data_IF_944258526018
#
_entry.id   IF_944258526018
#
_cell.length_a   1.000
_cell.length_b   1.000
_cell.length_c   1.000
_cell.angle_alpha   90.00
_cell.angle_beta   90.00
_cell.angle_gamma   90.00
#
_symmetry.space_group_name_H-M   'P 1'
#
loop_
_entity.id
_entity.type
_entity.pdbx_description
1 polymer ?
#
# COMPACT_ATOMS: atom_id res chain seq x y z
N UNK A 1 17.39 -17.30 12.68
CA UNK A 1 16.05 -17.47 12.75
C UNK A 1 16.15 -19.06 11.98
N UNK A 2 16.08 -19.73 12.94
CA UNK A 2 15.81 -20.82 12.76
C UNK A 2 15.18 -21.46 11.61
N UNK A 3 15.52 -22.60 10.31
CA UNK A 3 15.42 -23.47 9.45
C UNK A 3 14.05 -24.25 9.64
N UNK A 4 12.78 -23.80 10.41
CA UNK A 4 11.89 -24.17 10.08
C UNK A 4 10.80 -24.26 9.48
N UNK A 5 11.00 -24.56 8.16
CA UNK A 5 9.97 -24.82 7.09
C UNK A 5 10.59 -25.46 5.93
N UNK A 6 11.13 -26.76 5.45
CA UNK A 6 11.87 -27.16 4.54
C UNK A 6 10.38 -27.20 3.18
N UNK A 7 9.75 -26.28 3.28
CA UNK A 7 8.75 -25.95 1.91
C UNK A 7 9.49 -25.09 1.28
N UNK A 8 9.85 -25.51 -0.15
CA UNK A 8 10.11 -24.49 -1.17
C UNK A 8 9.11 -23.65 -1.37
N UNK A 9 9.81 -21.84 -1.39
CA UNK A 9 9.04 -20.77 -1.71
C UNK A 9 8.38 -20.78 -3.27
N UNK A 10 7.72 -21.37 -3.39
CA UNK A 10 6.94 -21.12 -4.87
C UNK A 10 6.49 -20.25 -5.27
N UNK A 11 5.13 -19.86 -4.07
CA UNK A 11 4.32 -19.20 -4.29
C UNK A 11 4.44 -17.45 -4.58
N UNK A 12 4.25 -16.50 -5.34
CA UNK A 12 4.39 -14.82 -5.81
C UNK A 12 4.13 -14.56 -4.31
N UNK A 13 4.83 -13.58 -4.24
CA UNK A 13 5.02 -11.99 -2.42
C UNK A 13 3.56 -11.68 -2.99
N UNK A 14 2.95 -11.55 -1.55
CA UNK A 14 1.70 -10.86 -1.66
C UNK A 14 2.06 -9.45 -1.83
N UNK A 15 0.99 -8.49 -2.26
CA UNK A 15 1.18 -7.04 -2.08
C UNK A 15 1.94 -6.17 -0.65
N UNK A 16 1.13 -6.82 0.35
CA UNK A 16 1.52 -6.50 1.55
C UNK A 16 3.19 -7.18 2.23
N UNK A 17 3.64 -8.08 2.02
CA UNK A 17 5.17 -8.68 1.23
C UNK A 17 5.96 -7.71 0.77
N UNK A 18 5.33 -7.17 -0.56
CA UNK A 18 6.26 -6.30 -1.50
C UNK A 18 6.35 -4.74 -0.31
N UNK A 19 5.07 -4.52 -0.19
CA UNK A 19 4.95 -3.07 0.74
C UNK A 19 5.80 -3.67 2.00
N UNK A 20 6.06 -4.14 3.09
CA UNK A 20 6.86 -4.89 3.75
C UNK A 20 8.30 -5.06 3.50
N UNK A 21 8.53 -5.50 2.18
CA UNK A 21 9.89 -4.89 1.60
C UNK A 21 10.31 -3.78 1.65
N UNK A 22 9.50 -2.99 0.98
CA UNK A 22 10.31 -1.43 0.46
C UNK A 22 10.16 -0.58 1.75
N UNK A 23 9.03 -0.66 2.67
CA UNK A 23 9.37 -0.36 3.63
C UNK A 23 10.61 -0.15 4.92
N UNK A 24 10.94 -1.61 4.30
CA UNK A 24 12.59 -1.79 4.87
C UNK A 24 13.75 -1.61 4.41
N UNK A 25 13.45 -0.77 3.19
CA UNK A 25 14.83 -0.28 1.89
C UNK A 25 14.60 -1.03 1.39
N UNK A 26 14.08 -2.74 0.91
CA UNK A 26 14.51 -3.36 0.36
C UNK A 26 13.79 -3.10 -1.02
N UNK A 27 14.82 -3.16 -2.45
CA UNK A 27 14.47 -2.22 -3.47
C UNK A 27 15.42 -3.23 -4.55
N UNK A 28 15.28 -3.57 -5.85
CA UNK A 28 15.94 -3.99 -6.64
C UNK A 28 16.68 -2.93 -6.93
N UNK A 29 18.05 -3.51 -7.06
CA UNK A 29 19.50 -2.46 -7.70
C UNK A 29 20.03 -3.45 -8.39
N UNK A 30 20.42 -2.40 -9.70
CA UNK A 30 21.25 -2.91 -10.44
C UNK A 30 22.56 -2.18 -10.26
N UNK A 31 23.60 -3.18 -10.20
CA UNK A 31 24.79 -2.19 -10.28
C UNK A 31 25.57 -1.25 -11.86
N UNK A 32 25.30 -2.49 -12.73
CA UNK A 32 25.49 -2.20 -13.88
C UNK A 32 25.08 -1.25 -14.65
N UNK A 33 23.76 -0.92 -14.03
CA UNK A 33 22.66 0.20 -14.72
C UNK A 33 23.94 1.10 -14.19
N UNK A 34 23.80 1.34 -12.91
CA UNK A 34 24.37 2.72 -12.07
C UNK A 34 25.61 3.21 -12.62
N UNK A 35 26.94 2.17 -12.80
CA UNK A 35 27.86 1.98 -13.46
C UNK A 35 27.87 2.57 -14.78
N UNK A 36 27.16 2.13 -15.83
CA UNK A 36 26.96 2.49 -17.05
C UNK A 36 26.42 3.88 -17.43
N UNK A 37 25.27 3.99 -16.93
CA UNK A 37 24.64 5.55 -16.33
C UNK A 37 25.64 6.73 -16.56
N UNK A 38 26.60 6.26 -15.47
CA UNK A 38 27.49 7.52 -15.24
C UNK A 38 28.88 7.58 -16.27
N UNK A 39 28.88 6.34 -16.60
CA UNK A 39 29.63 6.38 -18.21
C UNK A 39 29.13 6.88 -18.96
N UNK A 40 27.97 6.65 -19.57
CA UNK A 40 27.11 7.47 -21.38
C UNK A 40 27.23 8.65 -20.53
N UNK A 41 26.69 9.06 -19.75
CA UNK A 41 26.68 10.38 -19.05
C UNK A 41 28.16 11.26 -18.77
N UNK A 42 28.74 10.60 -18.63
CA UNK A 42 29.89 10.92 -18.71
C UNK A 42 30.68 11.77 -20.23
N UNK A 43 30.90 10.52 -21.00
CA UNK A 43 31.37 10.82 -22.14
C UNK A 43 30.41 12.06 -22.86
N UNK A 44 28.95 11.92 -22.48
CA UNK A 44 27.96 13.00 -22.93
C UNK A 44 28.39 14.58 -22.26
N UNK A 45 28.62 14.36 -21.36
CA UNK A 45 28.92 15.57 -20.32
C UNK A 45 30.29 16.35 -20.91
N UNK A 46 31.15 15.23 -21.81
CA UNK A 46 32.59 16.04 -21.85
C UNK A 46 32.59 16.53 -23.47
N UNK A 47 31.12 15.57 -23.73
CA UNK A 47 31.21 16.13 -25.64
C UNK A 47 30.28 17.23 -25.62
N UNK A 48 29.30 18.11 -24.46
CA UNK A 48 28.23 19.03 -23.96
C UNK A 48 29.03 20.35 -23.74
N UNK A 49 30.02 20.03 -22.43
CA UNK A 49 30.36 21.22 -21.89
C UNK A 49 32.01 21.08 -21.74
N UNK A 50 32.92 20.19 -22.55
CA UNK A 50 34.19 19.96 -22.60
C UNK A 50 34.78 21.34 -23.43
N UNK A 51 33.74 21.72 -24.11
CA UNK A 51 34.56 23.10 -25.02
C UNK A 51 34.59 24.36 -24.30
N UNK A 52 33.83 24.43 -23.36
CA UNK A 52 33.83 25.45 -22.27
C UNK A 52 34.74 25.14 -21.53
N UNK A 53 34.95 24.23 -21.22
CA UNK A 53 35.80 23.71 -19.83
C UNK A 53 37.06 24.04 -20.14
N UNK A 54 37.92 23.03 -21.76
CA UNK A 54 38.89 23.11 -22.54
C UNK A 54 38.98 24.87 -22.52
N UNK A 55 38.21 25.85 -22.87
CA UNK A 55 38.43 26.95 -23.52
C UNK A 55 38.83 27.81 -21.80
N UNK A 56 38.24 27.78 -20.93
CA UNK A 56 38.43 27.97 -19.78
C UNK A 56 39.79 27.89 -18.86
N UNK A 57 39.66 26.32 -19.20
CA UNK A 57 41.54 26.24 -18.90
C UNK A 57 42.71 26.50 -19.54
N UNK A 58 42.41 26.75 -21.25
CA UNK A 58 43.36 27.28 -21.52
C UNK A 58 43.46 28.73 -21.61
N UNK A 59 42.15 29.79 -20.67
CA UNK A 59 42.64 30.79 -20.76
C UNK A 59 43.13 31.17 -19.01
N UNK A 60 42.98 30.03 -18.23
CA UNK A 60 43.65 30.10 -17.26
C UNK A 60 45.40 30.08 -17.46
N UNK A 61 45.72 28.44 -18.05
CA UNK A 61 46.97 28.46 -18.34
C UNK A 61 47.57 29.61 -18.86
N UNK A 62 46.99 30.20 -20.12
CA UNK A 62 48.14 31.02 -20.89
C UNK A 62 47.71 32.59 -19.83
N UNK A 63 46.83 32.40 -18.77
CA UNK A 63 47.27 33.41 -17.94
C UNK A 63 47.85 33.81 -16.17
N UNK A 64 48.35 32.03 -16.47
CA UNK A 64 49.30 32.23 -15.45
C UNK A 64 51.03 31.86 -15.74
N UNK A 65 51.17 32.04 -17.00
CA UNK A 65 51.82 32.16 -17.96
C UNK A 65 52.52 33.58 -18.49
N UNK A 66 51.51 34.55 -18.15
CA UNK A 66 51.60 35.82 -18.77
C UNK A 66 51.30 36.74 -17.51
N UNK A 67 52.22 36.06 -16.13
CA UNK A 67 51.99 37.21 -14.53
C UNK A 67 52.84 38.50 -15.37
N UNK A 68 52.49 39.21 -14.79
CA UNK A 68 53.26 40.54 -14.60
C UNK A 68 53.91 41.09 -13.64
N UNK A 69 55.21 41.86 -13.94
CA UNK A 69 56.38 41.66 -12.70
C UNK A 69 55.53 42.42 -11.23
N UNK A 70 54.14 43.07 -11.36
CA UNK A 70 53.56 44.08 -10.33
C UNK A 70 52.52 42.59 -9.74
N UNK A 71 52.49 41.95 -10.60
CA UNK A 71 51.48 40.65 -10.06
C UNK A 71 52.54 39.81 -9.59
N UNK A 72 53.31 39.46 -9.58
CA UNK A 72 54.61 38.28 -9.19
C UNK A 72 54.87 39.35 -7.68
N UNK A 73 55.25 40.62 -7.73
CA UNK A 73 55.80 41.10 -6.73
C UNK A 73 54.84 41.55 -5.28
N UNK A 74 53.65 41.62 -5.50
CA UNK A 74 52.19 41.73 -4.73
C UNK A 74 51.58 40.67 -4.31
N UNK A 75 51.59 39.98 -3.11
CA UNK A 75 50.56 38.67 -2.57
C UNK A 75 48.79 39.32 -2.53
N UNK A 76 48.75 39.94 -2.57
CA UNK A 76 47.42 40.60 -2.89
C UNK A 76 46.98 39.95 -4.03
N UNK A 77 47.46 41.04 -5.19
CA UNK A 77 47.12 41.22 -6.73
C UNK A 77 47.75 39.73 -7.49
N UNK A 78 48.59 38.54 -6.75
CA UNK A 78 48.81 37.05 -7.00
C UNK A 78 47.74 36.60 -6.70
N UNK A 79 46.84 36.86 -5.47
CA UNK A 79 45.93 35.81 -4.74
C UNK A 79 44.75 36.21 -5.50
N UNK A 80 44.55 37.75 -6.32
CA UNK A 80 43.13 38.11 -7.26
C UNK A 80 43.23 37.53 -8.50
N UNK A 81 44.48 37.20 -8.90
CA UNK A 81 44.69 36.33 -9.86
C UNK A 81 44.50 35.10 -9.84
N UNK A 82 44.68 34.22 -8.94
CA UNK A 82 44.38 32.83 -8.80
C UNK A 82 42.84 32.61 -8.55
N UNK A 83 41.97 33.33 -7.54
CA UNK A 83 40.95 33.59 -7.60
C UNK A 83 40.20 33.59 -8.58
N UNK A 84 40.48 34.21 -9.17
CA UNK A 84 39.80 34.75 -10.70
C UNK A 84 39.82 33.12 -11.71
N UNK A 85 41.12 32.45 -11.74
CA UNK A 85 41.23 31.49 -12.13
C UNK A 85 40.40 30.05 -11.80
N UNK A 86 39.78 30.06 -10.62
CA UNK A 86 39.28 29.76 -10.15
C UNK A 86 37.59 29.42 -10.12
N UNK A 87 37.69 30.93 -10.45
CA UNK A 87 36.13 31.32 -10.71
C UNK A 87 35.42 31.04 -12.22
N UNK A 88 36.63 31.16 -13.06
CA UNK A 88 36.64 30.91 -14.22
C UNK A 88 36.84 29.45 -14.54
N UNK A 89 36.92 28.47 -13.98
CA UNK A 89 37.27 26.73 -14.06
C UNK A 89 36.01 26.22 -13.50
N UNK A 90 35.73 26.84 -12.36
CA UNK A 90 34.64 26.34 -11.72
C UNK A 90 33.00 26.19 -11.93
N UNK A 91 32.60 27.45 -12.94
CA UNK A 91 31.64 26.91 -13.33
C UNK A 91 31.19 25.93 -14.68
N UNK A 92 32.19 25.96 -15.51
CA UNK A 92 32.08 25.23 -16.46
C UNK A 92 32.52 22.96 -16.02
N UNK A 93 33.63 23.20 -14.58
CA UNK A 93 33.43 21.78 -13.95
C UNK A 93 32.24 21.75 -13.20
N UNK A 94 31.66 22.54 -12.61
CA UNK A 94 30.38 21.99 -12.11
C UNK A 94 29.57 21.48 -12.72
N UNK A 95 28.97 22.01 -13.80
CA UNK A 95 28.09 21.50 -15.06
C UNK A 95 28.21 20.30 -15.13
N UNK A 96 29.28 19.90 -15.55
CA UNK A 96 29.83 18.53 -15.84
C UNK A 96 29.55 17.51 -14.62
N UNK A 97 29.85 17.86 -13.06
CA UNK A 97 30.31 17.58 -12.06
C UNK A 97 28.29 17.16 -11.90
N UNK A 98 27.74 18.17 -11.95
CA UNK A 98 25.83 18.20 -11.74
C UNK A 98 25.64 17.54 -12.53
N UNK A 99 26.02 17.54 -14.01
CA UNK A 99 25.70 16.57 -15.14
C UNK A 99 25.54 15.08 -14.75
N UNK A 100 27.14 14.55 -14.22
CA UNK A 100 27.53 13.10 -13.92
C UNK A 100 26.96 12.70 -12.34
N UNK A 101 26.71 13.87 -11.20
CA UNK A 101 25.81 14.00 -10.25
C UNK A 101 24.13 13.50 -10.61
N UNK A 102 23.78 13.86 -11.41
CA UNK A 102 22.27 13.37 -11.55
C UNK A 102 22.35 11.93 -12.41
N UNK A 103 23.08 11.94 -12.92
CA UNK A 103 23.33 10.57 -13.87
C UNK A 103 23.47 9.15 -12.75
N UNK A 104 24.42 9.39 -12.28
CA UNK A 104 24.51 8.57 -10.76
C UNK A 104 23.51 8.45 -9.89
N UNK A 105 22.18 9.07 -9.84
CA UNK A 105 21.77 9.13 -9.09
C UNK A 105 20.31 8.36 -9.73
N UNK A 106 19.88 9.38 -10.89
CA UNK A 106 18.75 8.54 -12.11
C UNK A 106 19.54 7.00 -12.05
N UNK A 107 20.90 6.65 -12.39
CA UNK A 107 21.51 5.27 -12.92
C UNK A 107 21.15 4.52 -11.60
N UNK A 108 21.76 4.79 -10.28
CA UNK A 108 21.04 4.23 -8.71
C UNK A 108 19.73 3.66 -8.68
N UNK A 109 18.94 4.91 -8.87
CA UNK A 109 17.18 5.10 -8.20
C UNK A 109 16.72 4.45 -9.35
N UNK A 110 17.10 4.00 -10.67
CA UNK A 110 15.63 3.84 -12.06
C UNK A 110 15.44 2.58 -11.95
N UNK A 111 16.17 1.99 -10.90
CA UNK A 111 15.26 -0.01 -10.70
C UNK A 111 14.32 0.08 -10.00
N UNK A 112 14.68 0.66 -8.46
CA UNK A 112 14.40 0.56 -7.16
C UNK A 112 13.53 1.69 -6.77
N UNK A 113 13.48 3.08 -7.23
CA UNK A 113 13.21 4.12 -6.91
C UNK A 113 14.36 4.75 -5.56
N UNK A 114 13.76 5.71 -5.05
CA UNK A 114 14.58 6.43 -4.06
C UNK A 114 13.33 6.20 -2.82
N UNK A 115 13.72 5.51 -1.48
CA UNK A 115 13.49 4.96 -0.34
C UNK A 115 14.05 5.26 0.49
N UNK A 116 13.57 6.20 1.61
CA UNK A 116 14.60 6.73 2.82
C UNK A 116 13.44 5.44 3.89
N UNK A 117 14.48 4.58 4.18
CA UNK A 117 14.12 3.59 5.50
C UNK A 117 15.14 3.87 6.38
N UNK A 118 14.57 4.43 7.67
CA UNK A 118 15.83 4.37 9.09
C UNK A 118 16.03 2.98 9.53
N UNK A 119 15.17 1.92 9.26
CA UNK A 119 15.80 0.42 9.87
C UNK A 119 16.75 0.14 8.81
N UNK A 120 17.08 0.65 7.69
CA UNK A 120 18.16 0.05 6.84
C UNK A 120 18.98 0.70 6.97
N UNK A 121 19.22 1.98 7.75
CA UNK A 121 20.09 3.31 8.15
C UNK A 121 20.66 2.32 9.48
N UNK A 122 20.03 1.83 10.08
CA UNK A 122 20.33 1.59 11.70
C UNK A 122 21.54 0.39 11.36
N UNK A 123 22.68 0.59 12.58
CA UNK A 123 23.62 -0.52 12.45
C UNK A 123 22.96 -1.60 13.09
N UNK A 124 23.02 -2.93 12.61
CA UNK A 124 22.46 -4.51 12.08
C UNK A 124 23.92 -5.49 12.38
N UNK A 125 24.27 -5.35 13.77
CA UNK A 125 25.45 -6.98 13.71
C UNK A 125 25.41 -8.12 12.71
N UNK A 126 23.91 -8.52 12.57
CA UNK A 126 24.15 -9.61 11.47
C UNK A 126 24.67 -9.75 10.21
N UNK A 127 24.88 -7.74 9.92
CA UNK A 127 25.33 -7.65 8.29
C UNK A 127 27.18 -7.99 8.52
N UNK A 128 27.47 -7.96 9.62
CA UNK A 128 28.75 -8.16 9.99
C UNK A 128 29.79 -9.87 9.76
N UNK A 129 28.71 -10.74 9.82
CA UNK A 129 28.91 -12.20 9.84
C UNK A 129 29.70 -12.61 8.94
N UNK A 130 30.93 -13.11 9.44
CA UNK A 130 32.06 -13.55 8.37
C UNK A 130 31.28 -15.01 7.51
N UNK A 131 30.46 -15.89 8.40
CA UNK A 131 30.31 -16.83 7.81
C UNK A 131 28.71 -16.33 6.74
N UNK A 132 28.31 -15.32 6.68
CA UNK A 132 27.49 -15.05 5.88
C UNK A 132 28.23 -14.11 4.95
N UNK A 133 29.10 -13.73 4.81
CA UNK A 133 30.24 -12.36 3.61
C UNK A 133 30.44 -14.12 2.85
N UNK A 134 31.02 -15.22 3.17
CA UNK A 134 31.62 -16.30 2.97
C UNK A 134 30.59 -16.95 1.99
N UNK A 135 29.49 -17.18 2.36
CA UNK A 135 28.32 -17.75 1.38
C UNK A 135 27.52 -16.58 0.31
N UNK A 136 27.77 -15.50 0.48
CA UNK A 136 27.76 -14.45 -0.27
C UNK A 136 28.36 -14.74 -1.19
N UNK A 137 30.13 -14.62 -1.01
CA UNK A 137 31.01 -14.80 -2.10
C UNK A 137 31.38 -16.17 -3.10
N UNK A 138 31.05 -17.00 -2.54
CA UNK A 138 31.27 -18.61 -3.26
C UNK A 138 29.49 -19.37 -3.54
N UNK A 139 28.55 -17.70 -3.52
CA UNK A 139 27.43 -18.38 -3.60
C UNK A 139 26.91 -18.47 -5.79
N UNK A 140 25.69 -19.13 -6.16
CA UNK A 140 25.14 -19.20 -7.09
C UNK A 140 25.54 -17.37 -7.91
N UNK A 141 25.02 -16.45 -7.30
CA UNK A 141 25.01 -15.00 -7.47
C UNK A 141 26.70 -14.48 -7.86
N UNK A 142 27.59 -15.30 -7.67
CA UNK A 142 29.01 -15.24 -7.16
C UNK A 142 29.27 -15.13 -8.63
N UNK A 143 29.29 -16.52 -9.00
CA UNK A 143 29.28 -17.15 -10.72
C UNK A 143 28.59 -16.29 -11.96
N UNK A 144 26.74 -15.59 -11.47
CA UNK A 144 26.63 -14.72 -12.42
C UNK A 144 27.69 -13.37 -12.92
N UNK A 145 28.15 -12.97 -11.58
CA UNK A 145 28.72 -11.64 -11.67
C UNK A 145 30.21 -12.21 -12.01
N UNK A 146 30.64 -13.03 -12.24
CA UNK A 146 31.61 -13.49 -13.11
C UNK A 146 31.68 -13.45 -14.61
N UNK A 147 30.49 -14.30 -14.94
CA UNK A 147 30.07 -13.83 -15.86
C UNK A 147 29.82 -12.61 -16.69
N UNK A 148 29.36 -11.57 -15.95
CA UNK A 148 28.88 -10.57 -16.41
C UNK A 148 30.61 -9.79 -16.93
N UNK A 149 31.16 -9.95 -15.54
CA UNK A 149 32.50 -9.42 -15.46
C UNK A 149 33.51 -9.86 -16.92
N UNK A 150 33.43 -11.64 -17.15
CA UNK A 150 34.20 -11.54 -18.37
C UNK A 150 33.49 -10.87 -19.73
N UNK A 151 32.22 -10.96 -19.87
CA UNK A 151 31.57 -10.38 -20.97
C UNK A 151 31.32 -8.97 -20.82
N UNK A 152 31.87 -8.34 -19.64
CA UNK A 152 32.32 -6.64 -19.66
C UNK A 152 33.63 -6.64 -20.45
N UNK A 153 34.39 -6.77 -19.80
CA UNK A 153 35.60 -6.66 -20.68
C UNK A 153 35.72 -7.38 -22.29
N UNK A 154 35.29 -8.78 -22.41
CA UNK A 154 35.33 -9.44 -23.90
C UNK A 154 34.81 -7.85 -24.51
N UNK A 155 33.53 -7.45 -24.31
CA UNK A 155 32.86 -6.81 -24.92
C UNK A 155 33.35 -5.28 -25.23
N UNK A 156 33.90 -4.57 -24.00
CA UNK A 156 35.07 -3.53 -23.92
C UNK A 156 36.28 -3.42 -24.95
N UNK A 157 36.80 -4.46 -24.96
CA UNK A 157 37.96 -5.36 -25.84
C UNK A 157 38.15 -5.31 -26.95
N UNK A 158 36.55 -6.02 -27.46
CA UNK A 158 36.49 -6.39 -28.62
C UNK A 158 35.91 -5.04 -29.45
N UNK A 159 35.27 -4.01 -28.99
CA UNK A 159 34.58 -2.42 -29.73
C UNK A 159 35.81 -1.32 -29.45
N UNK A 160 36.97 -1.66 -28.42
CA UNK A 160 37.57 -0.90 -28.82
C UNK A 160 38.65 -1.36 -29.63
N UNK A 161 38.65 -3.32 -29.49
CA UNK A 161 39.95 -3.11 -30.76
C UNK A 161 39.21 -2.69 -32.12
N UNK A 162 37.97 -3.20 -32.37
CA UNK A 162 37.29 -2.77 -33.80
C UNK A 162 37.11 -1.15 -33.89
N UNK A 163 37.21 -0.51 -33.06
CA UNK A 163 36.51 1.17 -33.30
C UNK A 163 38.26 1.59 -33.46
N UNK A 164 39.53 0.96 -32.73
CA UNK A 164 40.80 1.64 -33.67
C UNK A 164 41.36 0.75 -34.99
N UNK A 165 40.86 -0.34 -34.80
CA UNK A 165 40.94 -0.95 -36.26
C UNK A 165 40.52 -0.30 -37.29
N UNK A 166 39.41 0.33 -37.32
CA UNK A 166 38.32 1.29 -38.47
C UNK A 166 39.02 2.56 -38.28
N UNK A 167 39.41 2.69 -37.51
CA UNK A 167 39.93 4.44 -37.41
C UNK A 167 41.50 4.47 -37.97
N UNK A 168 42.07 3.48 -38.34
CA UNK A 168 43.33 3.38 -38.56
C UNK A 168 44.26 4.58 -39.65
N UNK A 169 43.33 4.82 -40.92
CA UNK A 169 43.61 5.42 -41.65
C UNK A 169 43.32 7.31 -41.25
N UNK A 170 42.71 7.49 -39.95
CA UNK A 170 42.21 8.94 -39.74
C UNK A 170 43.17 8.92 -38.47
N UNK A 171 43.73 8.30 -37.94
CA UNK A 171 45.17 8.42 -37.21
C UNK A 171 46.13 8.71 -37.76
N UNK A 172 46.47 7.96 -38.92
CA UNK A 172 47.62 8.30 -40.00
C UNK A 172 47.33 9.74 -40.45
N UNK A 173 45.88 10.04 -41.08
CA UNK A 173 45.87 11.41 -41.52
C UNK A 173 45.84 12.75 -40.47
N UNK A 174 45.75 12.27 -38.86
CA UNK A 174 45.49 13.03 -38.25
C UNK A 174 47.10 13.52 -38.13
N UNK A 175 48.60 13.01 -38.31
CA UNK A 175 49.63 13.30 -38.70
C UNK A 175 50.27 14.37 -39.37
N UNK A 176 49.28 14.47 -40.70
CA UNK A 176 49.78 15.32 -41.76
C UNK A 176 48.74 16.45 -41.92
N UNK A 177 47.53 16.65 -40.91
CA UNK A 177 47.08 17.60 -40.91
C UNK A 177 47.52 18.92 -40.03
N UNK A 178 46.37 20.06 -40.61
CA UNK A 178 47.45 21.32 -40.44
C UNK A 178 46.86 21.30 -38.74
N UNK A 179 47.86 22.39 -37.93
CA UNK A 179 47.64 22.72 -36.78
C UNK A 179 46.73 24.11 -37.02
N UNK A 180 45.63 24.52 -36.37
CA UNK A 180 45.05 23.51 -35.09
C UNK A 180 44.08 22.77 -35.10
N UNK A 181 43.66 22.64 -36.29
CA UNK A 181 42.54 21.38 -36.83
C UNK A 181 42.66 20.18 -36.22
N UNK A 182 43.79 19.40 -36.59
CA UNK A 182 44.21 18.15 -35.98
C UNK A 182 43.81 17.89 -34.74
N UNK A 183 44.21 18.70 -33.64
CA UNK A 183 43.72 18.94 -32.49
C UNK A 183 42.08 18.89 -31.85
N UNK A 184 41.21 19.41 -32.78
CA UNK A 184 39.87 19.24 -32.56
C UNK A 184 39.57 17.59 -33.38
N UNK A 185 39.89 17.30 -34.08
CA UNK A 185 39.36 16.10 -34.64
C UNK A 185 40.26 15.14 -33.90
N UNK A 186 41.36 15.32 -33.54
CA UNK A 186 41.59 14.01 -32.70
C UNK A 186 40.90 13.76 -31.48
N UNK A 187 40.19 15.07 -30.66
CA UNK A 187 39.12 15.39 -29.54
C UNK A 187 38.31 14.23 -29.94
N UNK A 188 37.29 14.62 -31.16
CA UNK A 188 36.32 14.63 -31.86
C UNK A 188 36.15 12.91 -31.72
N UNK A 189 37.41 12.28 -32.80
CA UNK A 189 37.78 11.21 -32.59
C UNK A 189 37.49 9.83 -31.29
N UNK A 190 38.28 10.42 -30.14
CA UNK A 190 38.89 10.52 -28.59
C UNK A 190 37.32 10.28 -28.39
N UNK A 191 36.26 11.10 -28.21
CA UNK A 191 34.85 11.48 -27.34
C UNK A 191 33.96 9.97 -28.27
N UNK A 192 33.85 10.29 -29.16
CA UNK A 192 33.57 9.38 -30.25
C UNK A 192 33.22 7.85 -29.88
N UNK A 193 35.16 7.48 -29.32
CA UNK A 193 35.40 6.17 -29.17
C UNK A 193 35.23 5.93 -27.79
N UNK A 194 34.98 6.76 -26.77
CA UNK A 194 34.48 7.02 -25.17
C UNK A 194 33.25 6.69 -25.31
N UNK A 195 31.95 7.59 -26.08
CA UNK A 195 31.36 7.36 -25.90
C UNK A 195 30.66 5.81 -26.79
N UNK A 196 31.26 5.16 -27.75
CA UNK A 196 30.88 3.93 -28.41
C UNK A 196 31.22 2.97 -27.44
N UNK A 197 32.07 3.07 -26.66
CA UNK A 197 32.83 1.88 -25.67
C UNK A 197 31.85 1.69 -24.54
N UNK A 198 31.22 3.13 -23.96
CA UNK A 198 30.39 3.72 -22.97
C UNK A 198 29.09 2.67 -23.29
N UNK A 199 28.26 3.15 -24.22
CA UNK A 199 27.17 2.63 -25.25
C UNK A 199 27.01 1.23 -25.28
N UNK A 200 28.65 0.54 -25.50
CA UNK A 200 28.72 -0.88 -25.75
C UNK A 200 28.29 -1.60 -24.71
N UNK A 201 28.46 -0.95 -23.07
CA UNK A 201 28.24 -1.81 -22.21
C UNK A 201 26.68 -1.89 -21.79
N UNK A 202 25.56 -1.23 -22.59
CA UNK A 202 24.38 -1.09 -22.25
C UNK A 202 23.55 -2.47 -22.82
N UNK A 203 24.50 -3.34 -23.69
CA UNK A 203 23.95 -4.51 -23.66
C UNK A 203 24.38 -5.25 -22.33
N UNK A 204 25.13 -5.26 -21.68
CA UNK A 204 25.56 -6.24 -20.60
C UNK A 204 23.68 -5.40 -18.72
N UNK A 205 23.66 -3.91 -19.45
CA UNK A 205 22.96 -3.48 -18.38
C UNK A 205 21.34 -4.36 -19.08
N UNK A 206 21.11 -4.49 -20.14
CA UNK A 206 20.26 -5.08 -20.76
C UNK A 206 19.37 -6.35 -20.35
N UNK A 207 20.79 -7.29 -19.77
CA UNK A 207 21.21 -8.41 -18.89
C UNK A 207 20.71 -8.49 -17.51
N UNK A 208 21.53 -7.31 -17.56
CA UNK A 208 21.41 -6.91 -15.79
C UNK A 208 19.92 -6.57 -15.03
N UNK A 209 19.48 -5.64 -15.72
CA UNK A 209 18.26 -5.49 -15.21
C UNK A 209 17.20 -6.36 -14.84
N UNK A 210 17.08 -7.25 -15.90
CA UNK A 210 15.84 -8.07 -15.94
C UNK A 210 16.26 -8.83 -15.31
N UNK A 211 17.54 -9.56 -14.59
CA UNK A 211 18.00 -10.24 -13.81
C UNK A 211 17.66 -10.07 -12.54
N UNK A 212 18.12 -9.02 -12.11
CA UNK A 212 17.95 -7.93 -11.15
C UNK A 212 16.22 -8.23 -10.57
N UNK A 213 15.77 -7.92 -11.40
CA UNK A 213 14.33 -7.28 -11.01
C UNK A 213 13.38 -9.03 -10.28
N UNK A 214 13.87 -10.22 -11.64
CA UNK A 214 13.65 -11.78 -11.34
C UNK A 214 14.34 -12.14 -10.10
N UNK A 215 15.60 -12.17 -9.88
CA UNK A 215 16.23 -12.36 -8.73
C UNK A 215 15.40 -11.62 -7.15
N UNK A 216 15.12 -10.11 -7.50
CA UNK A 216 15.00 -9.89 -6.37
C UNK A 216 13.20 -9.92 -5.92
N UNK A 217 12.43 -10.34 -7.19
CA UNK A 217 10.70 -10.86 -6.96
C UNK A 217 11.38 -12.85 -6.72
N UNK A 218 12.28 -13.14 -6.58
CA UNK A 218 12.49 -14.63 -5.79
C UNK A 218 12.84 -14.70 -4.76
N UNK A 219 13.61 -13.75 -4.40
CA UNK A 219 13.83 -13.26 -3.17
C UNK A 219 12.62 -13.25 -1.91
N UNK A 220 11.85 -12.61 -2.48
CA UNK A 220 10.33 -12.26 -2.44
C UNK A 220 9.44 -13.34 -2.26
N UNK A 221 9.41 -14.54 -2.90
CA UNK A 221 8.51 -15.92 -2.88
C UNK A 221 8.69 -16.12 -1.25
N UNK A 222 7.06 -16.82 -1.49
CA UNK A 222 6.58 -17.28 0.18
C UNK A 222 6.07 -18.77 0.06
N UNK A 223 6.08 -19.42 1.06
CA UNK A 223 5.62 -20.90 0.83
C UNK A 223 4.10 -20.41 1.14
N UNK A 224 3.58 -21.39 1.42
CA UNK A 224 1.71 -21.46 0.85
C UNK A 224 1.36 -21.47 2.13
N UNK A 225 2.18 -21.73 3.41
CA UNK A 225 1.81 -21.70 4.83
C UNK A 225 2.18 -19.94 5.56
N UNK A 226 3.05 -19.46 4.81
CA UNK A 226 3.68 -18.03 4.88
C UNK A 226 1.89 -17.36 4.37
N UNK A 227 1.74 -17.39 2.98
CA UNK A 227 0.36 -16.83 2.69
C UNK A 227 -0.76 -17.02 3.39
N UNK A 228 -1.16 -18.36 3.84
CA UNK A 228 -2.31 -18.56 4.59
C UNK A 228 -1.88 -18.08 5.99
N UNK A 229 -0.80 -17.64 6.29
CA UNK A 229 -1.13 -16.95 7.87
C UNK A 229 -1.05 -15.51 7.53
N UNK A 230 -0.88 -15.00 6.27
CA UNK A 230 -0.85 -13.66 6.41
C UNK A 230 -1.91 -13.20 5.89
N UNK A 231 -3.28 -14.14 5.56
CA UNK A 231 -4.33 -14.28 5.37
C UNK A 231 -5.13 -13.89 6.43
N UNK A 232 -4.80 -14.87 7.37
CA UNK A 232 -5.22 -14.86 8.87
C UNK A 232 -4.84 -13.74 9.99
N UNK A 233 -3.51 -13.21 9.55
CA UNK A 233 -3.31 -12.07 10.06
C UNK A 233 -4.29 -11.20 9.99
N UNK A 234 -4.91 -10.56 8.60
CA UNK A 234 -5.07 -9.65 7.59
C UNK A 234 -6.39 -9.79 7.65
N UNK A 235 -7.14 -10.80 7.99
CA UNK A 235 -8.86 -11.06 7.67
C UNK A 235 -9.17 -11.55 9.02
N UNK A 236 -8.29 -11.59 9.95
CA UNK A 236 -8.41 -12.15 11.32
C UNK A 236 -9.31 -13.80 11.37
N UNK A 237 -8.93 -14.68 12.09
CA UNK A 237 -9.51 -15.97 12.26
C UNK A 237 -10.77 -15.92 11.69
N UNK A 238 -11.28 -16.85 11.06
CA UNK A 238 -12.81 -17.16 10.62
C UNK A 238 -13.95 -17.41 11.93
N UNK A 239 -12.82 -18.35 12.86
CA UNK A 239 -13.52 -18.77 13.99
C UNK A 239 -14.14 -17.27 14.73
N UNK A 240 -12.88 -16.55 14.62
CA UNK A 240 -13.13 -14.95 15.96
C UNK A 240 -14.58 -13.86 14.85
N UNK A 241 -14.51 -14.07 13.50
CA UNK A 241 -15.44 -13.79 13.40
C UNK A 241 -16.69 -13.91 13.56
N UNK A 242 -16.67 -15.26 13.14
CA UNK A 242 -18.03 -15.97 13.84
C UNK A 242 -18.42 -15.93 15.65
N UNK A 243 -17.48 -15.43 16.00
CA UNK A 243 -17.40 -15.49 17.60
C UNK A 243 -18.66 -14.10 18.03
N UNK A 244 -17.66 -13.17 17.18
CA UNK A 244 -18.39 -11.57 17.29
C UNK A 244 -19.86 -11.56 16.61
N UNK A 245 -20.25 -12.43 15.59
CA UNK A 245 -21.51 -12.61 15.28
C UNK A 245 -22.18 -13.37 16.10
N UNK A 246 -22.12 -13.81 17.28
CA UNK A 246 -22.97 -14.94 18.14
C UNK A 246 -22.88 -13.87 19.03
N UNK A 247 -21.85 -13.82 19.69
CA UNK A 247 -22.04 -11.82 20.81
C UNK A 247 -22.87 -11.03 20.49
N UNK A 248 -22.79 -10.55 19.53
CA UNK A 248 -23.73 -9.54 18.55
C UNK A 248 -24.97 -9.92 18.54
N UNK A 249 -25.50 -11.02 18.16
CA UNK A 249 -27.16 -11.81 18.67
C UNK A 249 -27.40 -11.79 19.98
N UNK A 250 -26.99 -11.97 20.56
CA UNK A 250 -26.80 -12.73 22.03
C UNK A 250 -27.50 -10.89 23.03
N UNK A 251 -26.23 -10.16 22.29
CA UNK A 251 -26.49 -8.79 23.21
C UNK A 251 -27.89 -8.18 22.79
N UNK A 252 -28.20 -8.15 21.35
CA UNK A 252 -29.44 -7.68 20.71
C UNK A 252 -30.33 -8.50 21.54
N UNK A 253 -30.78 -10.44 21.26
CA UNK A 253 -31.52 -10.76 22.23
C UNK A 253 -31.71 -10.16 23.95
N UNK A 254 -30.70 -9.97 24.16
CA UNK A 254 -30.23 -8.96 26.07
C UNK A 254 -31.39 -7.85 25.87
N UNK A 255 -31.07 -7.43 24.88
CA UNK A 255 -31.77 -5.35 24.95
C UNK A 255 -32.96 -5.84 25.12
N UNK A 256 -33.49 -6.40 24.10
CA UNK A 256 -35.16 -6.78 23.55
C UNK A 256 -35.17 -7.18 24.35
N UNK A 257 -35.45 -8.25 25.30
CA UNK A 257 -35.87 -8.55 26.60
C UNK A 257 -35.51 -7.73 27.67
N UNK A 258 -34.82 -6.89 27.90
CA UNK A 258 -34.46 -5.84 28.89
C UNK A 258 -35.74 -4.20 28.68
N UNK A 259 -36.42 -4.70 27.38
CA UNK A 259 -37.41 -3.75 26.87
C UNK A 259 -38.93 -4.09 27.15
N UNK A 260 -39.14 -5.46 27.10
CA UNK A 260 -40.40 -6.11 27.32
C UNK A 260 -41.12 -5.79 28.64
N UNK A 261 -40.63 -5.65 29.79
CA UNK A 261 -41.00 -4.86 31.01
C UNK A 261 -42.00 -3.42 30.58
N UNK A 262 -41.52 -2.28 29.39
CA UNK A 262 -42.15 -1.28 29.21
C UNK A 262 -42.95 -1.48 28.39
N UNK A 263 -43.56 -2.85 28.07
CA UNK A 263 -44.69 -2.87 26.84
C UNK A 263 -45.88 -3.25 28.04
N UNK A 264 -47.41 -1.90 27.18
CA UNK A 264 -48.23 -1.80 27.47
C UNK A 264 -49.02 -3.35 27.08
N UNK A 265 -48.76 -3.81 26.13
CA UNK A 265 -49.71 -5.20 26.01
C UNK A 265 -48.31 -6.09 25.25
N UNK A 266 -48.75 -7.58 25.39
CA UNK A 266 -48.28 -8.45 24.34
C UNK A 266 -49.11 -9.68 23.44
N UNK A 267 -49.49 -9.50 22.46
CA UNK A 267 -50.19 -9.98 21.58
C UNK A 267 -49.33 -11.82 20.95
N UNK A 268 -49.51 -12.50 21.46
CA UNK A 268 -49.44 -13.61 21.50
C UNK A 268 -50.17 -14.52 19.83
N UNK A 269 -49.62 -15.69 19.54
CA UNK A 269 -49.99 -16.53 18.71
C UNK A 269 -50.06 -17.46 19.75
N UNK A 270 -50.45 -18.61 20.39
CA UNK A 270 -50.35 -19.33 21.62
C UNK A 270 -48.81 -20.13 20.88
N UNK A 271 -49.02 -20.71 19.83
CA UNK A 271 -48.16 -21.86 19.83
C UNK A 271 -46.71 -21.30 18.94
N UNK A 272 -46.77 -20.00 18.91
CA UNK A 272 -45.24 -19.84 17.47
C UNK A 272 -45.18 -18.33 17.58
N UNK A 273 -45.99 -17.20 17.88
CA UNK A 273 -45.28 -15.92 18.12
C UNK A 273 -45.63 -15.04 19.77
N UNK A 274 -44.73 -14.24 19.69
CA UNK A 274 -45.19 -13.15 20.47
C UNK A 274 -44.75 -12.14 20.16
N UNK A 275 -45.49 -11.06 20.64
CA UNK A 275 -45.28 -9.53 20.23
C UNK A 275 -45.50 -8.68 21.44
N UNK A 276 -44.29 -7.47 21.86
CA UNK A 276 -44.73 -6.62 22.85
C UNK A 276 -44.94 -5.20 21.91
N UNK A 277 -45.85 -4.72 22.35
CA UNK A 277 -46.09 -3.46 21.96
C UNK A 277 -45.90 -2.31 22.63
N UNK A 278 -45.36 -1.16 22.75
CA UNK A 278 -45.59 0.32 24.05
C UNK A 278 -46.06 1.42 23.05
N UNK A 279 -47.09 1.88 23.80
CA UNK A 279 -47.91 2.89 23.15
C UNK A 279 -48.04 4.35 23.93
N UNK A 280 -46.98 5.31 23.68
CA UNK A 280 -47.75 6.13 24.76
C UNK A 280 -48.18 7.46 23.52
N UNK A 281 -49.11 7.75 24.44
CA UNK A 281 -50.13 9.02 23.56
C UNK A 281 -49.55 10.28 23.47
N UNK A 282 -49.01 10.94 24.31
CA UNK A 282 -48.21 12.08 24.74
C UNK A 282 -46.51 11.63 23.01
N UNK A 283 -46.10 10.48 22.87
CA UNK A 283 -44.67 10.63 22.21
C UNK A 283 -44.48 10.00 20.95
N UNK A 284 -46.16 8.69 20.86
CA UNK A 284 -46.12 8.21 19.88
C UNK A 284 -47.10 7.98 18.82
N UNK A 285 -46.86 8.27 17.74
CA UNK A 285 -47.95 8.47 16.58
C UNK A 285 -48.65 7.14 16.43
N UNK A 286 -48.08 6.07 16.94
CA UNK A 286 -48.67 4.76 16.55
C UNK A 286 -47.82 3.99 17.36
N UNK A 287 -48.55 2.66 17.91
CA UNK A 287 -47.97 1.86 18.60
C UNK A 287 -46.48 1.59 18.13
N UNK A 288 -45.65 1.16 18.84
CA UNK A 288 -43.84 0.23 18.81
C UNK A 288 -43.81 -0.56 18.83
N UNK A 289 -43.29 -1.66 18.02
CA UNK A 289 -42.77 -3.09 18.82
C UNK A 289 -41.47 -2.89 19.48
N UNK A 290 -41.67 -3.06 20.36
CA UNK A 290 -40.53 -3.47 21.62
C UNK A 290 -40.06 -4.63 21.44
N UNK A 291 -40.55 -5.87 21.58
CA UNK A 291 -39.96 -6.86 21.26
C UNK A 291 -41.03 -7.61 20.45
N UNK A 292 -40.38 -8.52 19.75
CA UNK A 292 -41.04 -9.78 19.15
C UNK A 292 -39.71 -11.30 18.71
N UNK A 293 -41.25 -12.08 19.21
CA UNK A 293 -40.35 -13.46 18.84
C UNK A 293 -40.51 -14.75 18.21
N UNK A 294 -40.68 -15.48 17.74
CA UNK A 294 -40.61 -16.92 17.55
C UNK A 294 -40.15 -18.33 18.95
N UNK A 295 -41.22 -19.17 19.14
CA UNK A 295 -40.98 -20.03 19.67
C UNK A 295 -40.16 -19.84 20.68
N UNK A 296 -38.90 -20.44 21.17
CA UNK A 296 -38.72 -20.29 22.29
C UNK A 296 -38.31 -18.57 23.23
N UNK A 297 -38.28 -17.37 22.07
CA UNK A 297 -37.98 -15.96 22.51
C UNK A 297 -39.31 -16.09 22.54
N UNK A 298 -40.83 -16.30 21.79
CA UNK A 298 -41.91 -16.29 22.36
C UNK A 298 -42.41 -16.50 23.19
N UNK A 299 -41.52 -17.87 23.96
CA UNK A 299 -42.26 -18.23 25.01
C UNK A 299 -41.51 -17.32 26.52
N UNK A 300 -40.50 -16.92 26.12
CA UNK A 300 -39.47 -16.36 26.96
C UNK A 300 -40.34 -14.69 27.24
N UNK A 301 -40.46 -13.81 26.17
CA UNK A 301 -41.05 -12.93 26.21
C UNK A 301 -42.60 -13.42 27.10
N UNK A 302 -43.17 -14.21 26.81
CA UNK A 302 -44.56 -14.71 27.95
C UNK A 302 -44.34 -14.64 29.54
N UNK A 303 -42.66 -15.23 29.52
CA UNK A 303 -42.63 -15.34 30.94
C UNK A 303 -42.42 -14.04 31.64
N UNK A 304 -41.34 -12.92 31.13
CA UNK A 304 -41.18 -11.73 31.24
C UNK A 304 -42.42 -11.16 31.73
N UNK A 305 -43.07 -11.66 30.41
CA UNK A 305 -44.47 -9.93 31.06
C UNK A 305 -45.66 -10.41 32.07
N UNK A 306 -45.68 -12.56 31.83
CA UNK A 306 -46.55 -12.08 33.02
C UNK A 306 -45.41 -11.93 34.79
N UNK A 307 -43.95 -11.71 34.84
CA UNK A 307 -43.76 -11.24 35.39
C UNK A 307 -43.75 -9.77 36.57
N UNK A 308 -44.12 -9.10 34.88
CA UNK A 308 -44.21 -7.45 34.85
C UNK A 308 -45.69 -7.34 34.87
N UNK A 309 -46.45 -8.50 35.21
CA UNK A 309 -48.07 -8.27 34.99
C UNK A 309 -48.69 -7.78 33.54
N UNK A 310 -48.41 -8.02 32.95
CA UNK A 310 -48.06 -7.25 31.18
C UNK A 310 -49.40 -8.45 30.71
N UNK A 311 -50.44 -7.63 30.60
CA UNK A 311 -51.13 -8.44 29.96
C UNK A 311 -51.36 -9.34 28.76
N UNK A 312 -51.58 -10.51 28.54
CA UNK A 312 -51.15 -11.24 27.51
C UNK A 312 -52.63 -11.50 26.60
N UNK A 313 -52.62 -10.81 25.25
CA UNK A 313 -53.70 -11.04 24.46
C UNK A 313 -53.39 -11.78 23.32
N UNK A 314 -54.46 -13.57 23.75
CA UNK A 314 -54.47 -14.36 22.27
C UNK A 314 -54.63 -13.55 21.12
N UNK A 315 -53.95 -13.04 20.16
CA UNK A 315 -54.37 -12.84 19.07
C UNK A 315 -53.73 -13.26 17.83
N UNK A 316 -53.75 -14.73 17.49
CA UNK A 316 -53.61 -15.30 16.54
C UNK A 316 -52.51 -14.72 15.29
N UNK A 317 -53.60 -14.58 14.40
CA UNK A 317 -53.44 -13.48 13.13
C UNK A 317 -52.79 -11.90 13.04
N UNK A 318 -53.06 -11.34 14.18
CA UNK A 318 -52.88 -10.23 14.51
C UNK A 318 -51.11 -10.32 15.08
N UNK A 319 -50.60 -10.71 15.67
CA UNK A 319 -49.28 -11.56 16.66
C UNK A 319 -48.63 -11.86 14.78
N UNK A 320 -48.90 -12.76 13.83
CA UNK A 320 -48.43 -13.09 13.39
C UNK A 320 -47.65 -12.22 12.62
N UNK A 321 -49.22 -11.35 11.66
CA UNK A 321 -48.85 -10.04 10.77
C UNK A 321 -47.90 -9.04 11.70
N UNK A 322 -47.79 -8.64 12.66
CA UNK A 322 -46.84 -8.00 13.26
C UNK A 322 -45.39 -8.61 12.99
N UNK A 323 -45.33 -9.76 13.55
CA UNK A 323 -43.88 -10.28 13.88
C UNK A 323 -43.56 -10.35 12.20
N UNK A 324 -44.32 -10.45 11.00
CA UNK A 324 -43.53 -10.45 9.60
C UNK A 324 -43.17 -8.85 8.93
N UNK A 325 -44.11 -8.67 9.53
CA UNK A 325 -44.14 -7.03 8.40
C UNK A 325 -43.94 -5.44 9.67
N UNK A 326 -43.33 -5.77 10.81
CA UNK A 326 -42.49 -4.75 11.94
C UNK A 326 -41.47 -5.29 12.12
N UNK A 327 -40.30 -4.22 12.00
CA UNK A 327 -39.15 -4.69 13.13
C UNK A 327 -39.41 -3.98 14.37
N UNK A 328 -38.26 -4.48 15.53
CA UNK A 328 -38.30 -3.80 16.67
C UNK A 328 -37.61 -2.57 16.38
N UNK A 329 -38.49 -1.61 17.98
CA UNK A 329 -38.29 -0.05 17.43
C UNK A 329 -39.02 0.61 16.53
N UNK A 330 -40.02 0.14 15.72
CA UNK A 330 -40.75 1.00 14.64
C UNK A 330 -42.08 0.89 15.16
N UNK A 331 -43.03 1.59 14.36
CA UNK A 331 -44.51 1.60 14.67
C UNK A 331 -44.86 0.42 13.46
N UNK A 332 -46.44 0.34 14.24
CA UNK A 332 -47.16 -0.78 13.29
C UNK A 332 -47.16 -0.49 12.26
N UNK A 333 -47.43 -0.46 10.84
CA UNK A 333 -48.10 -0.43 9.68
C UNK A 333 -49.76 0.13 9.86
N UNK A 334 -50.30 1.28 9.22
CA UNK A 334 -51.33 1.73 8.80
C UNK A 334 -52.44 0.77 8.71
N UNK A 335 -52.19 -0.10 7.99
CA UNK A 335 -52.88 -1.29 7.74
C UNK A 335 -54.00 -2.08 8.84
N UNK A 336 -52.36 -2.16 10.33
CA UNK A 336 -52.68 -3.07 11.10
C UNK A 336 -53.17 -2.09 12.61
N UNK A 337 -53.45 -0.82 12.37
CA UNK A 337 -53.43 -0.22 13.57
C UNK A 337 -54.78 0.08 13.73
N UNK A 338 -56.27 -0.30 13.57
CA UNK A 338 -57.77 -0.17 13.78
C UNK A 338 -57.19 -2.07 14.54
N UNK A 339 -56.84 -2.53 14.08
CA UNK A 339 -56.67 -3.97 15.25
C UNK A 339 -55.76 -3.67 16.10
N UNK A 340 -54.93 -3.32 16.33
CA UNK A 340 -53.69 -3.18 17.71
C UNK A 340 -54.63 -2.16 18.49
N UNK A 341 -55.19 -0.88 17.96
CA UNK A 341 -55.87 -0.12 19.05
C UNK A 341 -57.07 -0.81 19.24
N UNK A 342 -57.80 -1.84 19.24
CA UNK A 342 -58.85 -2.55 19.67
C UNK A 342 -58.13 -3.72 20.56
N UNK A 343 -57.18 -4.12 20.48
CA UNK A 343 -56.06 -4.53 21.43
C UNK A 343 -55.55 -3.85 22.64
N UNK A 344 -55.31 -2.66 22.79
CA UNK A 344 -54.81 -1.92 23.35
C UNK A 344 -56.18 -1.24 24.04
N UNK A 345 -57.25 -0.88 23.27
CA UNK A 345 -58.47 -0.80 24.01
C UNK A 345 -58.99 -1.72 25.06
N UNK A 346 -59.01 -3.12 24.38
CA UNK A 346 -59.52 -4.34 25.20
C UNK A 346 -58.33 -4.02 26.66
N UNK A 347 -57.60 -3.95 26.50
CA UNK A 347 -56.37 -3.91 27.91
C UNK A 347 -56.63 -3.03 28.88
N UNK A 348 -56.94 -1.54 27.90
CA UNK A 348 -57.82 -0.40 29.10
C UNK A 348 -58.56 -0.48 29.97
N UNK A 349 -59.90 -1.11 28.90
CA UNK A 349 -60.89 -1.73 29.52
C UNK A 349 -60.73 -2.69 30.96
N UNK A 350 -60.10 -3.53 30.62
CA UNK A 350 -59.74 -5.02 31.37
C UNK A 350 -59.03 -4.16 32.62
N UNK A 351 -57.89 -3.00 32.46
CA UNK A 351 -57.00 -2.85 33.65
C UNK A 351 -58.84 -1.80 34.43
N UNK A 352 -59.57 -1.18 33.74
CA UNK A 352 -60.65 -0.51 34.26
C UNK A 352 -61.44 -1.41 35.37
N UNK A 353 -61.86 -2.66 34.70
CA UNK A 353 -62.20 -3.56 35.34
C UNK A 353 -62.20 -4.28 36.66
N UNK A 354 -60.62 -4.77 36.69
CA UNK A 354 -60.06 -4.95 37.40
C UNK A 354 -60.16 -4.36 38.92
N UNK A 355 -59.94 -2.63 38.28
CA UNK A 355 -60.40 -1.58 39.40
C UNK A 355 -61.22 -1.13 40.00
N UNK A 356 -63.04 -1.73 39.58
CA UNK A 356 -64.02 -2.15 40.03
C UNK A 356 -65.21 -0.77 39.17
N UNK A 357 -64.36 -0.85 37.80
CA UNK A 357 -64.95 0.48 37.32
C UNK A 357 -65.40 -0.62 36.17
N UNK A 358 -67.22 -0.52 35.69
CA UNK A 358 -67.32 -0.94 34.32
C UNK A 358 -67.65 -2.38 34.51
N UNK A 359 -68.33 -3.13 33.65
CA UNK A 359 -68.71 -4.67 32.91
C UNK A 359 -67.28 -5.26 32.45
N UNK A 360 -66.95 -6.47 32.17
CA UNK A 360 -65.80 -7.14 31.45
C UNK A 360 -66.17 -7.30 30.17
N UNK A 361 -65.06 -6.25 29.98
CA UNK A 361 -64.83 -6.21 28.19
C UNK A 361 -64.46 -7.81 27.42
N UNK A 362 -65.43 -7.66 25.81
CA UNK A 362 -64.86 -8.80 25.05
C UNK A 362 -63.99 -8.08 24.21
N UNK A 363 -63.28 -9.03 23.49
CA UNK A 363 -62.20 -8.45 22.38
C UNK A 363 -62.94 -8.40 21.61
N UNK A 364 -62.84 -7.86 20.34
CA UNK A 364 -63.96 -7.55 19.07
C UNK A 364 -63.48 -8.28 18.15
N UNK A 365 -64.30 -8.58 17.37
CA UNK A 365 -64.13 -9.85 16.33
C UNK A 365 -63.06 -9.10 15.43
N UNK A 366 -63.38 -7.73 15.15
CA UNK A 366 -62.64 -6.54 14.34
C UNK A 366 -61.30 -6.36 14.77
N UNK A 367 -60.43 -7.35 15.74
CA UNK A 367 -59.07 -7.51 16.57
C UNK A 367 -58.34 -8.94 15.53
N UNK A 368 -59.33 -9.56 15.08
CA UNK A 368 -58.47 -10.32 14.23
C UNK A 368 -58.85 -10.07 12.78
N UNK A 369 -59.58 -9.29 11.91
CA UNK A 369 -60.00 -8.98 10.89
C UNK A 369 -58.61 -7.71 10.30
N UNK A 370 -57.23 -8.75 9.24
CA UNK A 370 -56.28 -8.05 9.23
C UNK A 370 -56.49 -8.12 7.21
N UNK A 371 -56.20 -6.80 6.89
CA UNK A 371 -55.91 -6.85 5.31
C UNK A 371 -55.52 -7.98 4.79
N UNK A 372 -56.03 -8.49 3.81
CA UNK A 372 -55.33 -9.49 3.00
C UNK A 372 -53.44 -9.65 2.70
N UNK A 373 -53.22 -8.19 2.37
CA UNK A 373 -52.03 -7.88 1.85
C UNK A 373 -50.95 -8.10 3.24
N UNK A 374 -51.34 -7.94 4.17
CA UNK A 374 -50.79 -8.31 5.55
C UNK A 374 -50.91 -9.55 6.41
N UNK A 375 -51.67 -10.48 6.10
CA UNK A 375 -51.74 -11.79 6.45
C UNK A 375 -50.42 -12.02 6.09
N UNK A 376 -49.64 -12.87 6.48
CA UNK A 376 -48.45 -13.74 6.10
C UNK A 376 -48.51 -14.69 6.86
#
# INVERSE_FOLDING_TARGET
>A
MSDADGQERTEDATARKREQAREKGQVPRSRELASVAVLVSGAVSLMWFGEGLSIALGKVMSRMFTLSREEVFDVHLLLTVVSNAVWQVFLPLVLVLVFLFTAALIGAAGLGGIRFSSEAAMPKLSKMSPISGLKRMFGSQSWVELIKSILKVGLVASVAGYLIYSSLDDFFQLSIETFPANYFHALDILLNFVLLICCSLLVVVAIDVPYQIWHFSDQLKMTKQEIKDEYKDSEGKPEVKGRIRMLQREMAQRRMMADVPQADVVITNPEHYSVALRYDPKLDAAPVVIAKGGDHLALKIREIANKHNIDIVPAAPLARAIYYTTELEQQVPDGLFVAVAQVLAYVFQLKAYRRGKGQKPILSAAATDIPQELRH
#
